data_IF_597484458754
#
_entry.id   IF_597484458754
#
_cell.length_a   1.000
_cell.length_b   1.000
_cell.length_c   1.000
_cell.angle_alpha   90.00
_cell.angle_beta   90.00
_cell.angle_gamma   90.00
#
_symmetry.space_group_name_H-M   'P 1'
#
loop_
_entity.id
_entity.type
_entity.pdbx_description
1 polymer ?
#
# COMPACT_ATOMS: atom_id res chain seq x y z
N UNK A 1 -15.18 2.55 7.92
CA UNK A 1 -15.49 1.35 8.09
C UNK A 1 -14.51 0.28 7.76
N UNK A 2 -13.99 -0.87 8.29
CA UNK A 2 -12.94 -1.14 7.72
C UNK A 2 -13.10 -2.44 6.64
N UNK A 3 -12.40 -2.24 5.62
CA UNK A 3 -12.52 -2.81 4.14
C UNK A 3 -11.62 -3.84 3.96
N UNK A 4 -11.86 -5.15 3.61
CA UNK A 4 -10.95 -6.25 3.49
C UNK A 4 -11.06 -7.17 1.90
N UNK A 5 -9.91 -7.01 1.21
CA UNK A 5 -10.05 -7.44 -0.36
C UNK A 5 -9.26 -8.48 -0.43
N UNK A 6 -9.60 -9.61 -1.07
CA UNK A 6 -8.51 -10.27 -1.52
C UNK A 6 -8.17 -10.14 -3.00
N UNK A 7 -6.75 -9.92 -2.85
CA UNK A 7 -6.27 -9.45 -4.27
C UNK A 7 -4.91 -10.20 -5.34
N UNK A 8 -4.84 -10.59 -6.45
CA UNK A 8 -3.44 -11.37 -6.84
C UNK A 8 -1.96 -10.42 -6.35
N UNK A 9 -1.10 -11.11 -6.45
CA UNK A 9 0.25 -10.76 -6.31
C UNK A 9 0.94 -10.68 -8.17
N UNK A 10 1.34 -10.41 -8.62
CA UNK A 10 1.58 -9.78 -10.37
C UNK A 10 2.91 -9.29 -10.05
N UNK A 11 3.59 -10.11 -11.06
CA UNK A 11 5.03 -10.11 -11.49
C UNK A 11 5.34 -8.52 -12.12
N UNK A 12 5.99 -8.30 -11.61
CA UNK A 12 6.84 -6.32 -12.55
C UNK A 12 8.03 -7.08 -12.53
N UNK A 13 8.57 -6.66 -13.71
CA UNK A 13 9.46 -6.98 -14.45
C UNK A 13 10.04 -8.43 -13.74
N UNK A 14 11.52 -8.56 -13.98
CA UNK A 14 12.24 -9.90 -13.15
C UNK A 14 12.39 -10.41 -12.06
N UNK A 15 12.93 -9.84 -11.22
CA UNK A 15 13.08 -9.85 -9.63
C UNK A 15 11.76 -9.70 -8.61
N UNK A 16 10.85 -8.82 -9.45
CA UNK A 16 9.78 -7.91 -8.36
C UNK A 16 8.71 -8.84 -8.89
N UNK A 17 7.64 -8.83 -7.13
CA UNK A 17 6.30 -8.72 -7.32
C UNK A 17 5.37 -7.76 -6.59
N UNK A 18 4.52 -7.71 -7.26
CA UNK A 18 3.34 -5.94 -6.67
C UNK A 18 2.08 -6.67 -6.28
N UNK A 19 1.39 -5.49 -5.76
CA UNK A 19 -0.44 -5.61 -5.53
C UNK A 19 -0.41 -4.21 -6.13
N UNK A 20 -1.31 -4.82 -7.01
CA UNK A 20 -2.73 -3.83 -7.43
C UNK A 20 -3.70 -2.86 -6.54
N UNK A 21 -3.55 -1.65 -6.10
CA UNK A 21 -4.43 -0.95 -5.02
C UNK A 21 -5.51 -0.15 -5.64
N UNK A 22 -6.88 -0.17 -5.47
CA UNK A 22 -7.49 0.56 -6.22
C UNK A 22 -7.31 1.91 -5.86
N UNK A 23 -7.67 2.84 -6.57
CA UNK A 23 -7.66 4.16 -6.82
C UNK A 23 -8.44 4.81 -5.63
N UNK A 24 -9.61 4.47 -5.36
CA UNK A 24 -9.91 4.70 -3.84
C UNK A 24 -10.17 4.74 -2.61
N UNK A 25 -8.73 3.57 -2.91
CA UNK A 25 -7.77 3.49 -1.48
C UNK A 25 -6.41 4.80 -1.46
N UNK A 26 -6.11 4.76 -2.68
CA UNK A 26 -5.07 5.83 -2.59
C UNK A 26 -5.44 7.21 -2.75
N UNK A 27 -6.51 7.34 -3.04
CA UNK A 27 -7.58 8.86 -2.85
C UNK A 27 -7.48 8.67 -1.84
N UNK A 28 -7.96 7.99 -0.81
CA UNK A 28 -7.95 7.80 0.94
C UNK A 28 -7.16 8.39 1.90
N UNK A 29 -5.86 7.72 1.35
CA UNK A 29 -4.56 8.00 1.70
C UNK A 29 -3.82 8.96 1.01
N UNK A 30 -4.50 9.96 0.22
CA UNK A 30 -4.15 10.89 -0.82
C UNK A 30 -2.47 10.87 -1.25
N UNK A 31 -2.51 9.32 -1.78
CA UNK A 31 -1.24 8.86 -2.59
C UNK A 31 -1.31 9.02 -3.91
N UNK A 32 -0.36 9.40 -5.24
CA UNK A 32 -0.22 9.65 -6.32
C UNK A 32 0.59 8.42 -6.65
N UNK A 33 0.78 8.38 -8.43
CA UNK A 33 1.77 7.50 -8.79
C UNK A 33 3.05 8.18 -9.14
N UNK A 34 3.78 7.83 -8.05
CA UNK A 34 5.61 8.71 -7.85
C UNK A 34 5.63 8.55 -6.32
N UNK A 35 4.75 8.87 -5.85
CA UNK A 35 4.78 9.29 -4.07
C UNK A 35 5.43 7.68 -3.71
N UNK A 36 6.47 8.30 -2.45
CA UNK A 36 6.84 7.22 -1.82
C UNK A 36 6.36 6.78 -0.56
N UNK A 37 6.33 5.36 -0.53
CA UNK A 37 5.65 4.45 0.55
C UNK A 37 6.88 3.92 1.32
N UNK A 38 6.66 3.62 2.81
CA UNK A 38 7.25 3.18 3.62
C UNK A 38 6.64 1.57 3.65
N UNK A 39 7.75 0.52 3.47
CA UNK A 39 7.19 -0.93 3.26
C UNK A 39 7.72 -1.74 4.45
N UNK A 40 7.22 -1.91 5.69
CA UNK A 40 7.56 -2.89 6.85
C UNK A 40 7.15 -4.19 6.27
N UNK A 41 8.00 -5.29 6.42
CA UNK A 41 7.37 -6.85 6.31
C UNK A 41 8.69 -6.97 8.00
N UNK A 42 7.29 -6.99 8.78
CA UNK A 42 7.87 -7.82 10.26
C UNK A 42 6.58 -8.40 10.63
N UNK A 43 6.22 -9.87 10.32
CA UNK A 43 5.03 -11.20 10.18
C UNK A 43 4.19 -10.43 9.26
N UNK A 44 4.28 -9.75 8.91
CA UNK A 44 3.18 -8.77 8.09
C UNK A 44 3.43 -7.97 7.21
N UNK A 45 3.01 -7.51 6.43
CA UNK A 45 3.64 -6.32 5.08
C UNK A 45 2.95 -5.28 5.03
N UNK A 46 3.13 -4.41 5.72
CA UNK A 46 2.33 -3.05 6.01
C UNK A 46 2.82 -2.12 5.28
N UNK A 47 1.90 -1.09 4.41
CA UNK A 47 2.78 0.02 3.43
C UNK A 47 1.98 1.17 4.05
N UNK A 48 3.09 2.39 4.28
CA UNK A 48 2.36 3.24 5.07
C UNK A 48 2.68 4.54 4.24
N UNK A 49 2.21 5.33 3.74
CA UNK A 49 2.21 6.91 3.34
C UNK A 49 3.48 7.33 4.03
N UNK A 50 4.45 7.63 3.31
CA UNK A 50 5.90 8.42 3.30
C UNK A 50 5.00 10.13 3.87
N UNK A 51 4.67 10.25 5.10
CA UNK A 51 4.34 12.02 5.33
C UNK A 51 4.85 12.98 4.40
N UNK A 52 3.14 13.22 3.41
CA UNK A 52 3.27 14.62 2.82
C UNK A 52 2.27 15.27 3.72
N UNK A 53 2.26 15.91 4.67
CA UNK A 53 1.73 16.26 5.52
C UNK A 53 -0.33 16.14 5.64
N UNK A 54 -0.28 15.20 5.94
CA UNK A 54 -1.22 14.44 7.06
C UNK A 54 -1.51 13.47 7.69
N UNK A 55 -2.10 13.85 8.69
CA UNK A 55 -2.35 13.33 9.86
C UNK A 55 -2.45 11.37 9.88
N UNK A 56 -1.22 10.60 10.38
CA UNK A 56 -1.73 9.32 11.13
C UNK A 56 -2.69 8.42 10.53
N UNK A 57 -2.45 7.60 9.28
CA UNK A 57 -2.96 6.49 9.11
C UNK A 57 -2.04 5.50 8.28
N UNK A 58 -2.31 4.44 9.56
CA UNK A 58 -0.93 3.30 8.96
C UNK A 58 -2.32 1.89 8.31
N UNK A 59 -1.49 1.75 6.71
CA UNK A 59 -2.66 0.52 6.05
C UNK A 59 -1.84 -0.86 6.20
N UNK A 60 -2.45 -1.72 6.83
CA UNK A 60 -1.93 -2.87 6.97
C UNK A 60 -2.03 -3.79 6.08
N UNK A 61 -1.33 -4.38 5.22
CA UNK A 61 -1.38 -5.35 3.98
C UNK A 61 -1.00 -6.70 5.24
N UNK A 62 -1.83 -7.58 4.90
CA UNK A 62 -0.59 -9.25 5.53
C UNK A 62 -0.83 -9.91 4.05
N UNK A 63 0.32 -10.47 4.01
CA UNK A 63 0.57 -11.04 2.71
C UNK A 63 1.20 -12.65 3.53
#
# INVERSE_FOLDING_TARGET
MPQTENRKIIRIGKTSLGVILPKAWLRYFALEAGDKVEVVCNGKVTIKPTHKTLSNQQVEVTL
#
